data_IF_442588416733
#
_entry.id   IF_442588416733
#
_cell.length_a   1.000
_cell.length_b   1.000
_cell.length_c   1.000
_cell.angle_alpha   90.00
_cell.angle_beta   90.00
_cell.angle_gamma   90.00
#
_symmetry.space_group_name_H-M   'P 1'
#
loop_
_entity.id
_entity.type
_entity.pdbx_description
1 polymer ?
#
# COMPACT_ATOMS: atom_id res chain seq x y z
N UNK A 1 -22.81 -8.08 -16.40
CA UNK A 1 -20.60 -8.14 -16.69
C UNK A 1 -20.09 -7.42 -15.60
N UNK A 2 -19.29 -8.26 -15.26
CA UNK A 2 -18.08 -7.37 -14.49
C UNK A 2 -17.36 -6.28 -15.44
N UNK A 3 -17.29 -5.30 -15.39
CA UNK A 3 -16.25 -4.32 -16.05
C UNK A 3 -14.96 -4.90 -16.42
N UNK A 4 -14.74 -5.60 -17.32
CA UNK A 4 -13.29 -5.81 -17.52
C UNK A 4 -12.28 -5.33 -17.90
N UNK A 5 -12.32 -3.72 -17.54
CA UNK A 5 -11.35 -2.97 -17.30
C UNK A 5 -10.52 -3.27 -16.46
N UNK A 6 -9.14 -2.76 -16.77
CA UNK A 6 -7.79 -3.30 -15.80
C UNK A 6 -7.45 -1.89 -15.59
N UNK A 7 -7.59 -1.32 -14.47
CA UNK A 7 -6.63 0.22 -13.63
C UNK A 7 -5.70 -0.32 -12.90
N UNK A 8 -4.64 0.34 -12.69
CA UNK A 8 -4.31 1.02 -11.77
C UNK A 8 -4.62 1.11 -10.37
N UNK A 9 -4.98 0.29 -9.50
CA UNK A 9 -5.26 0.77 -8.08
C UNK A 9 -4.68 1.77 -7.13
N UNK A 10 -3.49 1.79 -6.95
CA UNK A 10 -1.97 2.09 -6.52
C UNK A 10 -0.57 2.11 -6.80
N UNK A 11 0.03 3.04 -6.46
CA UNK A 11 1.11 3.12 -7.09
C UNK A 11 1.55 3.84 -8.14
N UNK A 12 3.17 3.66 -8.54
CA UNK A 12 3.27 4.79 -9.35
C UNK A 12 3.25 4.05 -10.80
N UNK A 13 2.24 4.77 -11.65
CA UNK A 13 2.01 4.26 -13.26
C UNK A 13 3.29 4.42 -14.07
N UNK A 14 4.34 4.89 -13.68
CA UNK A 14 5.81 4.54 -14.67
C UNK A 14 6.69 3.60 -14.30
N UNK A 15 6.02 3.05 -13.12
CA UNK A 15 7.27 1.28 -12.58
C UNK A 15 8.18 2.05 -11.39
N UNK A 16 8.35 3.11 -10.68
CA UNK A 16 9.27 3.42 -9.93
C UNK A 16 8.97 2.80 -8.69
N UNK A 17 9.89 1.60 -8.37
CA UNK A 17 9.53 1.54 -7.11
C UNK A 17 10.04 2.32 -5.78
N UNK A 18 9.43 1.97 -4.57
CA UNK A 18 9.77 2.97 -2.95
C UNK A 18 8.85 3.34 -2.02
N UNK A 19 9.01 3.73 -0.97
CA UNK A 19 8.17 3.95 0.19
C UNK A 19 7.29 5.35 0.27
N UNK A 20 6.75 5.70 -0.55
CA UNK A 20 6.34 7.02 -0.48
C UNK A 20 4.37 6.84 -0.16
N UNK A 21 3.98 7.28 0.75
CA UNK A 21 2.68 7.31 1.37
C UNK A 21 1.43 8.78 0.87
N UNK A 22 0.68 8.87 0.55
CA UNK A 22 -0.15 9.75 0.34
C UNK A 22 -1.63 9.09 -1.01
N UNK A 23 -1.45 10.25 -2.12
CA UNK A 23 -2.27 9.86 -2.58
C UNK A 23 -2.06 8.35 -3.96
N UNK A 24 -3.16 7.40 -4.01
CA UNK A 24 -2.67 6.10 -4.51
C UNK A 24 -2.09 6.28 -5.81
N UNK A 25 -2.47 7.41 -6.75
CA UNK A 25 -1.79 7.62 -8.19
C UNK A 25 -0.29 8.09 -8.07
N UNK A 26 0.51 8.85 -6.49
CA UNK A 26 1.54 9.36 -6.20
C UNK A 26 2.43 8.39 -4.95
N UNK A 27 1.54 7.61 -4.75
CA UNK A 27 2.19 6.50 -3.63
C UNK A 27 3.37 5.71 -4.59
N UNK A 28 4.06 5.02 -3.64
CA UNK A 28 5.43 4.03 -4.40
C UNK A 28 5.05 2.78 -3.25
N UNK A 29 5.56 1.52 -3.68
CA UNK A 29 5.42 0.83 -2.98
C UNK A 29 6.88 0.23 -3.62
N UNK A 30 7.39 -0.63 -2.76
CA UNK A 30 8.86 -1.44 -2.87
C UNK A 30 8.54 -3.47 -2.76
N UNK A 31 8.03 -4.20 -4.24
CA UNK A 31 7.94 -5.24 -4.11
C UNK A 31 6.77 -5.93 -2.88
N UNK A 32 5.84 -5.41 -3.54
CA UNK A 32 4.40 -5.75 -2.90
C UNK A 32 4.02 -7.23 -2.30
N UNK A 33 4.02 -7.85 -1.90
CA UNK A 33 3.98 -9.46 -2.05
C UNK A 33 2.78 -10.01 -1.27
N UNK A 34 1.61 -9.45 -0.77
CA UNK A 34 0.77 -9.65 -0.36
C UNK A 34 -0.40 -8.57 0.22
N UNK A 35 -1.69 -9.11 -0.28
CA UNK A 35 -2.48 -8.25 0.38
C UNK A 35 -3.66 -8.46 0.72
N UNK A 36 -5.11 -8.24 1.74
CA UNK A 36 -5.81 -8.16 2.25
C UNK A 36 -7.08 -7.34 1.93
N UNK A 37 -8.22 -7.89 1.67
CA UNK A 37 -9.55 -7.03 1.39
C UNK A 37 -10.47 -6.63 2.59
N UNK A 38 -10.77 -5.88 3.01
CA UNK A 38 -11.50 -5.48 3.81
C UNK A 38 -13.14 -5.13 3.53
N UNK A 39 -13.99 -5.79 4.21
CA UNK A 39 -15.33 -5.17 4.08
C UNK A 39 -16.04 -4.19 3.43
N UNK A 40 -15.15 -2.95 4.36
CA UNK A 40 -15.50 -1.27 3.98
C UNK A 40 -14.53 -0.91 2.64
N UNK A 41 -13.72 -1.76 1.97
CA UNK A 41 -12.99 -1.46 0.91
C UNK A 41 -11.96 -1.10 0.61
N UNK A 42 -11.06 -1.01 2.15
CA UNK A 42 -10.17 -0.96 2.24
C UNK A 42 -8.95 -1.94 1.94
N UNK A 43 -7.93 -1.87 1.65
CA UNK A 43 -6.97 -2.97 1.01
C UNK A 43 -5.72 -2.78 1.83
N UNK A 44 -5.28 -3.78 2.42
CA UNK A 44 -3.91 -3.94 3.20
C UNK A 44 -2.91 -4.40 2.26
N UNK A 45 -1.69 -4.25 2.17
CA UNK A 45 -0.13 -4.45 1.32
C UNK A 45 0.83 -4.77 2.28
N UNK A 46 1.40 -5.92 2.13
CA UNK A 46 2.53 -6.50 2.91
C UNK A 46 3.64 -5.82 1.85
N UNK A 47 4.68 -5.07 2.24
CA UNK A 47 5.85 -4.93 1.54
C UNK A 47 6.85 -5.43 1.94
N UNK A 48 8.36 -5.05 0.91
CA UNK A 48 9.81 -5.64 1.42
C UNK A 48 10.17 -4.85 2.27
N UNK A 49 9.56 -3.56 2.43
CA UNK A 49 10.09 -2.38 3.40
C UNK A 49 9.83 -2.66 5.04
N UNK A 50 9.43 -3.94 5.31
CA UNK A 50 8.56 -4.36 6.56
C UNK A 50 7.84 -3.02 7.18
N UNK A 51 6.93 -3.02 6.08
CA UNK A 51 5.83 -1.68 6.12
C UNK A 51 4.39 -2.69 5.62
N UNK A 52 3.31 -2.47 6.56
CA UNK A 52 1.96 -2.88 6.19
C UNK A 52 1.84 -1.12 5.78
N UNK A 53 0.83 -1.70 4.74
CA UNK A 53 0.14 -0.49 4.00
C UNK A 53 -1.26 -0.40 3.75
N UNK A 54 -1.59 0.77 4.25
CA UNK A 54 -2.93 1.08 3.93
C UNK A 54 -3.67 1.79 2.60
N UNK A 55 -4.57 0.88 1.54
CA UNK A 55 -4.99 1.74 0.87
C UNK A 55 -6.46 2.22 1.05
N UNK A 56 -6.73 3.07 1.61
CA UNK A 56 -8.28 3.39 1.66
C UNK A 56 -9.17 3.32 0.66
N UNK A 57 -10.70 3.29 0.64
CA UNK A 57 -11.41 3.45 -0.61
C UNK A 57 -11.37 4.65 -0.85
N UNK A 58 -11.02 5.80 -0.58
CA UNK A 58 -11.16 7.23 -0.59
C UNK A 58 -9.58 7.09 -1.91
N UNK A 59 -8.72 6.31 -2.21
CA UNK A 59 -7.15 6.62 -2.63
C UNK A 59 -6.49 6.74 -1.96
N UNK A 60 -6.39 6.55 -0.44
CA UNK A 60 -5.31 7.32 0.05
C UNK A 60 -4.11 5.95 0.75
N UNK A 61 -2.98 6.16 0.62
CA UNK A 61 -2.12 4.91 0.94
C UNK A 61 -1.35 5.85 2.65
N UNK A 62 -1.60 4.95 3.46
CA UNK A 62 -0.71 5.59 4.34
C UNK A 62 0.25 3.92 4.99
N UNK A 63 1.04 4.33 5.57
CA UNK A 63 2.03 3.05 6.37
C UNK A 63 1.13 3.44 8.06
N UNK A 64 0.70 1.81 8.38
CA UNK A 64 -0.05 1.72 9.96
C UNK A 64 0.76 1.05 10.90
N UNK A 65 1.83 0.41 10.34
CA UNK A 65 2.78 -0.65 10.62
C UNK A 65 4.41 -0.67 10.46
N UNK A 66 5.72 -0.15 10.94
CA UNK A 66 6.70 -0.54 10.27
C UNK A 66 7.12 0.53 9.44
N UNK A 67 7.92 0.29 8.45
CA UNK A 67 8.97 1.42 7.31
C UNK A 67 9.56 2.61 7.92
N UNK A 68 9.41 2.82 9.14
CA UNK A 68 10.27 3.98 9.72
C UNK A 68 11.95 3.34 9.71
N UNK A 69 12.10 2.26 9.83
CA UNK A 69 13.54 1.56 9.78
C UNK A 69 13.64 0.12 9.37
N UNK A 70 14.41 0.06 8.39
CA UNK A 70 14.70 -1.43 8.10
C UNK A 70 15.05 -2.44 8.99
N UNK A 71 14.46 -2.30 10.22
CA UNK A 71 14.28 -3.47 11.41
C UNK A 71 13.21 -4.07 11.66
N UNK A 72 12.97 -5.11 11.38
CA UNK A 72 12.12 -5.87 12.26
C UNK A 72 11.62 -5.80 13.90
N UNK A 73 10.18 -5.66 13.66
CA UNK A 73 9.85 -5.48 14.73
C UNK A 73 9.55 -3.81 15.69
N UNK A 74 9.61 -2.96 14.49
CA UNK A 74 9.27 -2.00 15.00
C UNK A 74 7.49 -1.78 15.69
N UNK A 75 6.81 -1.26 16.96
CA UNK A 75 5.77 -1.33 17.38
C UNK A 75 5.12 -0.30 16.51
N UNK A 76 3.76 -0.35 16.11
CA UNK A 76 2.83 0.69 15.75
C UNK A 76 2.62 1.64 16.67
N UNK A 77 2.47 3.43 15.88
CA UNK A 77 1.91 3.84 16.71
C UNK A 77 0.07 4.39 17.21
N UNK A 78 -0.10 4.14 18.34
CA UNK A 78 -1.82 3.94 18.31
C UNK A 78 -2.48 4.43 17.69
#
# INVERSE_FOLDING_TARGET
>A
PLDSSLEAFAGSHVGESGYVDGPAAKSRFNRPQSLAICDNGAVFVDTTNLAIRKISKNGEVTTIAGGSSRRPGIADSP
#
